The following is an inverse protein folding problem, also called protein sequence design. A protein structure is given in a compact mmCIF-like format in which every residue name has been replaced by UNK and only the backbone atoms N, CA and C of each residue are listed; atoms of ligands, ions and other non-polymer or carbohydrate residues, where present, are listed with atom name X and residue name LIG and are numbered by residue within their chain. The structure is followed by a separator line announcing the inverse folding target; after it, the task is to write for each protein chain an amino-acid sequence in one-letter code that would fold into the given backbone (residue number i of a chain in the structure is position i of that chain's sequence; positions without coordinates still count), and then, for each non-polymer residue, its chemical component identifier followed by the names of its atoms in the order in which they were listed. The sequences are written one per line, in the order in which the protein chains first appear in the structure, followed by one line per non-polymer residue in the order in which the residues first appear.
data_IF_257054747151
#
_entry.id   IF_257054747151
#
_cell.length_a   1.000
_cell.length_b   1.000
_cell.length_c   1.000
_cell.angle_alpha   90.00
_cell.angle_beta   90.00
_cell.angle_gamma   90.00
#
_symmetry.space_group_name_H-M   'P 1'
#
loop_
_entity.id
_entity.type
_entity.pdbx_description
1 polymer ?
#
# COMPACT_ATOMS: atom_id res chain seq x y z
N UNK A 1 -2.61 7.10 7.37
CA UNK A 1 -2.43 5.64 8.04
C UNK A 1 -0.91 5.54 8.62
N UNK A 2 -0.12 5.10 7.60
CA UNK A 2 1.08 5.06 8.05
C UNK A 2 2.26 5.07 9.36
N UNK A 3 1.76 6.09 9.49
CA UNK A 3 2.11 6.81 10.60
C UNK A 3 2.09 6.56 12.37
N UNK A 4 0.37 6.98 12.19
CA UNK A 4 -0.25 6.18 13.66
C UNK A 4 0.04 4.49 13.59
N UNK A 5 -0.27 3.57 12.56
CA UNK A 5 0.19 2.58 12.71
C UNK A 5 1.48 1.91 13.27
N UNK A 6 2.88 2.71 12.74
CA UNK A 6 4.09 2.82 13.10
C UNK A 6 4.01 3.12 14.45
N UNK A 7 3.31 3.71 15.43
CA UNK A 7 3.38 4.63 16.27
C UNK A 7 2.77 3.31 17.76
N UNK A 8 1.53 2.93 16.92
CA UNK A 8 0.80 1.80 17.44
C UNK A 8 1.58 0.20 17.21
N UNK A 9 2.49 -0.10 16.63
CA UNK A 9 3.39 -1.25 16.71
C UNK A 9 4.63 -1.14 17.76
N UNK A 10 4.80 0.58 17.97
CA UNK A 10 6.70 0.51 18.48
C UNK A 10 6.90 -0.01 19.96
N UNK A 11 7.62 -0.39 19.77
CA UNK A 11 8.13 -1.43 21.35
C UNK A 11 7.49 -2.27 21.74
N UNK A 12 6.54 -2.51 20.93
CA UNK A 12 5.50 -3.80 21.33
C UNK A 12 5.42 -5.22 20.24
N UNK A 13 5.07 -6.22 20.95
CA UNK A 13 5.60 -7.59 20.05
C UNK A 13 4.24 -7.84 19.12
N UNK A 14 3.91 -8.34 18.14
CA UNK A 14 3.12 -8.94 17.08
C UNK A 14 3.17 -10.38 17.31
N UNK A 15 1.90 -10.97 17.44
CA UNK A 15 1.67 -12.14 17.53
C UNK A 15 0.77 -12.18 16.31
N UNK A 16 0.73 -12.93 15.28
CA UNK A 16 0.17 -13.33 14.42
C UNK A 16 -0.77 -14.41 14.08
N UNK A 17 -1.47 -14.96 13.81
CA UNK A 17 -2.44 -16.61 13.74
C UNK A 17 -2.35 -16.51 12.56
N UNK A 18 -1.46 -17.18 11.41
CA UNK A 18 -0.87 -17.52 10.45
C UNK A 18 -1.59 -18.93 9.99
N UNK A 19 -2.49 -18.91 8.86
CA UNK A 19 -3.17 -19.79 8.64
C UNK A 19 -2.10 -21.14 7.73
N UNK A 20 -2.57 -22.53 8.07
CA UNK A 20 -1.22 -23.23 7.70
C UNK A 20 -1.08 -23.20 6.11
N UNK A 21 -2.28 -22.56 5.21
CA UNK A 21 -2.59 -23.00 3.88
C UNK A 21 -1.82 -21.47 2.71
N UNK A 22 -1.10 -20.50 3.98
CA UNK A 22 -0.44 -19.92 3.38
C UNK A 22 1.19 -20.75 2.51
N UNK A 23 0.99 -20.55 1.26
CA UNK A 23 2.44 -21.07 0.13
C UNK A 23 3.44 -19.31 -0.13
N UNK A 24 4.09 -19.40 -0.30
CA UNK A 24 4.61 -18.56 -1.08
C UNK A 24 3.59 -16.88 -1.36
N UNK A 25 2.46 -17.21 -1.05
CA UNK A 25 1.57 -16.25 -1.87
C UNK A 25 0.75 -15.22 -0.85
N UNK A 26 0.27 -14.24 -0.88
CA UNK A 26 -0.02 -13.54 -0.19
C UNK A 26 -1.37 -13.99 0.85
N UNK A 27 -0.74 -13.97 2.35
CA UNK A 27 -1.87 -14.46 3.01
C UNK A 27 -2.63 -13.27 3.67
N UNK A 28 -3.26 -13.72 4.57
CA UNK A 28 -4.38 -12.76 5.33
C UNK A 28 -4.18 -13.36 6.77
N UNK A 29 -3.79 -12.69 7.65
CA UNK A 29 -3.82 -13.34 9.24
C UNK A 29 -4.22 -12.15 10.32
N UNK A 30 -4.95 -12.76 11.47
CA UNK A 30 -5.31 -11.99 12.49
C UNK A 30 -3.96 -11.66 13.62
N UNK A 31 -3.45 -10.80 13.90
CA UNK A 31 -2.68 -10.02 14.61
C UNK A 31 -3.13 -9.03 15.82
N UNK A 32 -2.59 -9.57 16.92
CA UNK A 32 -2.61 -9.33 17.87
C UNK A 32 -1.43 -8.65 18.48
N UNK A 33 -1.56 -7.44 19.82
CA UNK A 33 -0.49 -6.60 20.56
C UNK A 33 -1.48 -7.35 22.08
N UNK A 34 -0.52 -8.55 22.66
CA UNK A 34 -1.55 -8.70 24.15
C UNK A 34 -2.58 -8.95 23.59
N UNK A 35 -3.51 -8.30 24.28
CA UNK A 35 -5.11 -8.36 24.13
C UNK A 35 -5.75 -7.84 23.13
N UNK A 36 -5.26 -6.56 22.05
CA UNK A 36 -5.48 -5.72 21.36
C UNK A 36 -5.26 -6.56 19.85
N UNK A 37 -6.44 -6.42 19.46
CA UNK A 37 -6.60 -7.33 17.99
C UNK A 37 -6.29 -6.07 16.87
N UNK A 38 -5.00 -6.18 15.68
CA UNK A 38 -4.42 -5.11 14.82
C UNK A 38 -5.14 -4.73 14.17
N UNK A 39 -6.38 -5.60 13.18
CA UNK A 39 -7.09 -5.46 12.32
C UNK A 39 -8.12 -4.57 12.62
N UNK A 40 -9.20 -5.14 13.87
CA UNK A 40 -10.14 -4.24 14.75
C UNK A 40 -9.70 -2.51 14.91
N UNK A 41 -8.14 -2.67 15.62
CA UNK A 41 -7.90 -1.32 15.82
C UNK A 41 -7.87 -0.23 14.62
N UNK A 42 -7.20 -0.69 13.71
CA UNK A 42 -7.29 0.19 12.51
C UNK A 42 -8.35 0.50 12.24
N UNK A 43 -9.34 -0.43 11.75
CA UNK A 43 -11.12 0.06 11.25
C UNK A 43 -11.59 0.87 12.47
N UNK A 44 -11.70 0.64 13.81
CA UNK A 44 -12.03 1.73 14.80
C UNK A 44 -11.57 3.19 14.89
N UNK A 45 -9.80 2.96 14.40
CA UNK A 45 -9.77 4.24 14.46
C UNK A 45 -9.78 5.18 12.85
N UNK A 46 -10.77 4.56 12.03
CA UNK A 46 -10.66 4.90 10.68
C UNK A 46 -9.08 4.84 9.39
N UNK A 47 -8.63 4.17 10.01
CA UNK A 47 -7.36 3.90 9.33
C UNK A 47 -7.42 2.85 8.29
N UNK A 48 -8.52 1.72 8.35
CA UNK A 48 -8.86 0.81 7.38
C UNK A 48 -9.94 0.60 6.88
N UNK A 49 -10.93 0.19 6.14
CA UNK A 49 -12.22 -0.46 6.27
C UNK A 49 -12.73 -1.68 6.28
N UNK A 50 -13.39 -1.75 7.00
CA UNK A 50 -13.97 -3.24 6.98
C UNK A 50 -13.94 -4.22 5.70
N UNK A 51 -13.50 -5.51 5.65
CA UNK A 51 -14.89 -6.03 4.62
C UNK A 51 -16.05 -6.32 5.12
N UNK A 52 -16.85 -6.58 4.27
CA UNK A 52 -18.20 -6.66 3.93
C UNK A 52 -18.12 -7.62 4.78
N UNK A 53 -19.24 -8.43 5.69
CA UNK A 53 -19.33 -9.10 6.33
C UNK A 53 -18.50 -10.01 7.11
N UNK A 54 -16.72 -8.97 7.00
CA UNK A 54 -15.87 -9.63 8.42
C UNK A 54 -16.11 -8.82 9.52
N UNK A 55 -15.27 -9.73 10.29
CA UNK A 55 -15.26 -9.47 11.75
C UNK A 55 -15.46 -7.86 12.13
N UNK A 56 -15.17 -6.73 11.58
CA UNK A 56 -14.48 -5.66 11.76
C UNK A 56 -15.64 -4.65 11.14
N UNK A 57 -17.16 -5.24 10.66
CA UNK A 57 -17.98 -3.99 10.54
C UNK A 57 -18.99 -3.46 11.29
N UNK A 58 -18.82 -3.42 12.56
CA UNK A 58 -19.21 -2.91 13.54
C UNK A 58 -18.60 -1.71 13.82
N UNK A 59 -16.98 -1.94 13.95
CA UNK A 59 -15.77 -1.14 14.46
C UNK A 59 -15.93 -0.14 13.16
N UNK A 60 -15.64 -0.40 11.77
CA UNK A 60 -15.89 0.56 10.52
C UNK A 60 -17.29 1.37 10.88
N UNK A 61 -18.51 0.94 11.08
CA UNK A 61 -19.65 1.70 10.90
C UNK A 61 -19.53 2.78 12.27
N UNK A 62 -18.66 2.30 13.51
CA UNK A 62 -18.09 3.34 14.60
C UNK A 62 -17.49 4.33 13.96
N UNK A 63 -16.06 3.94 13.16
CA UNK A 63 -15.13 5.09 12.70
C UNK A 63 -16.07 6.01 11.83
N UNK A 64 -16.98 5.10 11.09
CA UNK A 64 -17.48 6.34 9.76
C UNK A 64 -18.77 7.20 10.96
N UNK A 65 -19.53 7.03 11.63
CA UNK A 65 -20.66 7.27 12.66
C UNK A 65 -19.66 8.72 13.24
N UNK A 66 -18.31 7.80 13.71
CA UNK A 66 -17.51 9.02 14.42
C UNK A 66 -16.36 9.98 13.69
N UNK A 67 -17.22 9.71 12.07
CA UNK A 67 -16.16 10.39 11.05
C UNK A 67 -14.56 10.64 11.32
N UNK A 68 -14.25 9.11 11.96
CA UNK A 68 -12.61 8.86 11.94
C UNK A 68 -11.87 8.50 10.99
N UNK A 69 -10.50 9.18 10.81
CA UNK A 69 -9.61 8.99 10.33
C UNK A 69 -9.90 9.00 8.59
N UNK A 70 -10.31 8.26 7.49
CA UNK A 70 -10.79 8.26 6.05
C UNK A 70 -12.04 8.87 5.68
N UNK A 71 -12.71 8.27 7.11
CA UNK A 71 -13.94 8.98 7.01
C UNK A 71 -14.25 10.48 7.45
N UNK A 72 -13.35 11.32 8.17
CA UNK A 72 -12.90 12.59 8.57
C UNK A 72 -12.82 13.56 7.60
N UNK A 73 -13.53 14.86 7.63
CA UNK A 73 -13.39 15.74 6.53
C UNK A 73 -11.43 15.68 5.86
N UNK A 74 -11.31 16.15 5.15
CA UNK A 74 -10.02 16.11 4.13
C UNK A 74 -9.88 17.58 4.55
N UNK A 75 -8.25 17.32 5.17
CA UNK A 75 -7.22 18.56 5.35
C UNK A 75 -7.42 19.81 4.69
N UNK A 76 -7.70 20.96 4.82
CA UNK A 76 -7.58 22.21 3.87
C UNK A 76 -6.01 22.11 3.36
N UNK A 77 -6.41 22.65 1.76
CA UNK A 77 -5.36 21.92 0.80
C UNK A 77 -4.96 23.49 0.14
N UNK A 78 -5.94 24.33 0.19
CA UNK A 78 -5.64 25.75 -0.10
C UNK A 78 -4.24 26.40 0.16
N UNK A 79 -3.62 26.34 1.11
CA UNK A 79 -2.35 26.85 1.54
C UNK A 79 -1.37 26.05 0.74
N UNK A 80 -1.19 24.92 0.33
CA UNK A 80 -0.21 23.99 -0.25
C UNK A 80 -0.18 23.90 -1.59
N UNK A 81 0.90 24.31 -2.25
CA UNK A 81 1.60 24.40 -3.14
C UNK A 81 1.50 23.15 -3.90
N UNK A 82 0.63 23.41 -5.05
CA UNK A 82 0.51 22.74 -6.31
C UNK A 82 1.64 21.91 -6.40
N UNK A 83 1.33 19.94 -6.13
CA UNK A 83 2.71 19.29 -6.71
C UNK A 83 2.89 19.92 -8.02
N UNK A 84 4.16 19.86 -8.59
CA UNK A 84 4.99 20.62 -9.64
C UNK A 84 4.36 19.01 -10.86
N UNK A 85 4.27 19.46 -11.78
CA UNK A 85 3.85 18.57 -13.27
C UNK A 85 5.03 17.18 -13.29
N UNK A 86 4.04 15.99 -12.91
CA UNK A 86 5.33 14.68 -13.71
C UNK A 86 5.87 15.78 -15.00
N UNK A 87 7.28 15.23 -14.72
CA UNK A 87 7.78 15.32 -16.08
C UNK A 87 7.21 14.32 -17.47
N UNK A 88 7.14 14.82 -18.36
CA UNK A 88 6.96 14.04 -19.72
C UNK A 88 7.47 12.77 -19.45
N UNK A 89 6.45 11.47 -19.64
CA UNK A 89 6.55 10.12 -19.13
C UNK A 89 8.65 10.24 -20.16
N UNK A 90 9.35 9.11 -19.95
CA UNK A 90 10.79 8.82 -20.52
C UNK A 90 10.17 8.46 -21.46
N UNK A 91 10.90 8.96 -22.40
CA UNK A 91 11.08 8.21 -23.79
C UNK A 91 11.00 6.37 -23.37
N UNK A 92 9.89 5.65 -24.52
CA UNK A 92 10.10 4.62 -24.35
C UNK A 92 11.30 3.67 -24.60
N UNK A 93 11.86 3.53 -23.54
CA UNK A 93 13.12 2.22 -24.11
C UNK A 93 12.33 1.47 -25.46
N UNK A 94 13.48 1.66 -26.35
CA UNK A 94 13.38 0.14 -27.30
C UNK A 94 13.13 -0.84 -26.38
N UNK A 95 12.41 -1.72 -27.38
CA UNK A 95 11.87 -3.33 -26.46
C UNK A 95 13.64 -3.92 -26.73
N UNK A 96 13.87 -4.79 -25.47
CA UNK A 96 14.80 -5.70 -25.37
C UNK A 96 16.21 -5.08 -25.99
N UNK A 97 17.23 -4.67 -25.28
CA UNK A 97 19.09 -4.18 -25.64
C UNK A 97 19.33 -5.26 -26.41
N UNK A 98 18.98 -6.46 -26.77
CA UNK A 98 19.64 -7.06 -27.60
C UNK A 98 17.87 -7.50 -28.87
N UNK A 99 18.44 -7.44 -30.52
CA UNK A 99 17.70 -8.29 -31.56
C UNK A 99 18.23 -9.47 -31.61
N UNK A 100 17.23 -10.24 -31.65
CA UNK A 100 17.05 -11.90 -32.31
C UNK A 100 16.88 -11.76 -33.88
N UNK A 101 18.73 -12.17 -34.54
CA UNK A 101 18.64 -12.56 -36.04
C UNK A 101 19.01 -14.00 -36.20
N UNK A 102 18.85 -14.33 -36.75
CA UNK A 102 18.51 -15.86 -36.89
C UNK A 102 18.50 -17.28 -35.61
N UNK A 103 17.43 -16.30 -34.50
CA UNK A 103 18.12 -17.21 -33.04
C UNK A 103 19.10 -16.80 -33.05
N UNK A 104 20.21 -15.85 -32.86
CA UNK A 104 21.03 -15.56 -32.09
C UNK A 104 20.62 -13.59 -31.31
N UNK A 105 21.16 -13.87 -30.17
CA UNK A 105 20.78 -12.46 -29.91
C UNK A 105 22.30 -11.76 -29.60
N UNK A 106 21.79 -10.79 -30.69
CA UNK A 106 22.85 -9.62 -30.64
C UNK A 106 22.97 -8.36 -30.26
N UNK A 107 23.74 -7.54 -29.51
CA UNK A 107 23.65 -6.48 -28.88
C UNK A 107 22.69 -5.06 -30.03
N UNK A 108 21.85 -4.88 -29.91
CA UNK A 108 21.23 -3.72 -31.06
C UNK A 108 22.18 -2.56 -30.98
N UNK A 109 22.36 -1.59 -31.94
CA UNK A 109 22.55 -0.40 -32.57
C UNK A 109 22.11 0.48 -31.82
N UNK A 110 23.36 1.20 -30.49
CA UNK A 110 22.58 2.08 -29.75
C UNK A 110 22.57 3.21 -30.16
N UNK A 111 21.78 4.24 -30.24
CA UNK A 111 21.76 5.62 -30.88
C UNK A 111 22.63 6.69 -29.80
N UNK A 112 23.36 7.62 -31.23
CA UNK A 112 24.51 8.09 -30.46
C UNK A 112 23.58 9.22 -29.67
N UNK A 113 24.57 9.37 -28.36
CA UNK A 113 24.31 10.25 -27.44
C UNK A 113 23.67 11.81 -27.77
N UNK A 114 22.27 12.20 -28.09
CA UNK A 114 22.05 13.84 -28.40
C UNK A 114 22.95 14.93 -27.62
N UNK A 115 23.93 15.93 -28.09
CA UNK A 115 24.16 16.97 -27.44
C UNK A 115 23.06 17.86 -26.69
#
# INVERSE_FOLDING_TARGET
ARTAFRAFLRGRAVVCTVPPQGGRDLIAAECRIGKQDVGQWLVENGWARAAKGGPYVEAGDKARTGRKGIFGSAPDLSGMPAMPAAPSPAPQAPGSILEEVDGVLKPADQPAPAQ
#
